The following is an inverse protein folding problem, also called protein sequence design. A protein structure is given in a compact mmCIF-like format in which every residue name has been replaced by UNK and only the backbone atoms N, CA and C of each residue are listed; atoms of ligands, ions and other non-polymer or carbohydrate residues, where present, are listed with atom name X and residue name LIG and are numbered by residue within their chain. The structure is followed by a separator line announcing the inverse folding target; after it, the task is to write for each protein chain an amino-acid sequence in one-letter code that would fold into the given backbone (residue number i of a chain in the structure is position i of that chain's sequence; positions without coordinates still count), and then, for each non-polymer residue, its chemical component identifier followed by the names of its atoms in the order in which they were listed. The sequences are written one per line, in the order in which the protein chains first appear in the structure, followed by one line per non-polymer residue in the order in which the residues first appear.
data_IF_464604098430
#
_entry.id   IF_464604098430
#
_cell.length_a   1.000
_cell.length_b   1.000
_cell.length_c   1.000
_cell.angle_alpha   90.00
_cell.angle_beta   90.00
_cell.angle_gamma   90.00
#
_symmetry.space_group_name_H-M   'P 1'
#
loop_
_entity.id
_entity.type
_entity.pdbx_description
1 polymer ?
#
# COMPACT_ATOMS: atom_id res chain seq x y z
N UNK A 1 -11.13 -54.80 -36.25
CA UNK A 1 -11.89 -56.21 -35.54
C UNK A 1 -11.97 -55.94 -34.30
N UNK A 2 -12.81 -56.63 -33.45
CA UNK A 2 -13.81 -55.83 -32.75
C UNK A 2 -14.00 -56.12 -31.61
N UNK A 3 -14.80 -55.15 -30.52
CA UNK A 3 -15.52 -55.58 -29.64
C UNK A 3 -15.77 -54.15 -28.45
N UNK A 4 -16.88 -54.01 -29.26
CA UNK A 4 -18.20 -53.04 -28.34
C UNK A 4 -18.83 -53.89 -27.38
N UNK A 5 -19.32 -53.52 -26.22
CA UNK A 5 -20.65 -53.50 -25.37
C UNK A 5 -20.50 -52.37 -24.54
N UNK A 6 -21.40 -51.49 -24.41
CA UNK A 6 -23.07 -51.11 -24.06
C UNK A 6 -23.56 -51.68 -22.88
N UNK A 7 -24.42 -50.85 -22.74
CA UNK A 7 -25.48 -51.21 -21.60
C UNK A 7 -25.39 -50.30 -20.25
N UNK A 8 -26.58 -49.90 -19.79
CA UNK A 8 -27.53 -49.60 -20.04
C UNK A 8 -28.45 -48.46 -18.64
N UNK A 9 -29.08 -47.19 -19.24
CA UNK A 9 -29.68 -46.33 -18.31
C UNK A 9 -31.06 -47.34 -17.30
N UNK A 10 -31.56 -47.06 -16.37
CA UNK A 10 -32.84 -46.84 -16.84
C UNK A 10 -32.90 -46.31 -15.05
N UNK A 11 -33.65 -44.97 -14.58
CA UNK A 11 -35.00 -44.65 -14.53
C UNK A 11 -35.72 -43.33 -13.89
N UNK A 12 -36.18 -42.72 -14.42
CA UNK A 12 -37.19 -42.01 -13.83
C UNK A 12 -38.15 -41.88 -12.90
N UNK A 13 -38.37 -41.21 -11.66
CA UNK A 13 -39.33 -41.25 -10.94
C UNK A 13 -40.16 -39.69 -11.02
N UNK A 14 -41.01 -39.19 -11.21
CA UNK A 14 -41.37 -37.95 -11.23
C UNK A 14 -42.22 -38.32 -9.78
N UNK A 15 -42.51 -36.97 -9.42
CA UNK A 15 -43.80 -36.84 -8.47
C UNK A 15 -44.37 -35.43 -8.25
N UNK A 16 -45.30 -34.63 -8.39
CA UNK A 16 -46.23 -33.79 -8.52
C UNK A 16 -46.96 -33.77 -7.57
N UNK A 17 -46.41 -32.52 -6.62
CA UNK A 17 -48.03 -32.41 -5.63
C UNK A 17 -47.75 -30.77 -5.61
N UNK A 18 -48.62 -29.66 -6.54
CA UNK A 18 -49.44 -29.21 -5.78
C UNK A 18 -49.21 -27.63 -5.26
N UNK A 19 -49.77 -26.54 -6.19
CA UNK A 19 -49.37 -25.11 -5.59
C UNK A 19 -50.29 -24.82 -4.27
N UNK A 20 -50.04 -23.96 -3.45
CA UNK A 20 -50.56 -23.10 -2.57
C UNK A 20 -49.60 -21.81 -2.77
N UNK A 21 -50.19 -20.95 -2.78
CA UNK A 21 -49.64 -19.06 -2.96
C UNK A 21 -49.75 -18.53 -1.35
N UNK A 22 -48.49 -18.00 -1.36
CA UNK A 22 -48.83 -17.30 -0.28
C UNK A 22 -48.25 -15.37 -0.34
N UNK A 23 -48.58 -14.70 -0.80
CA UNK A 23 -47.79 -13.46 -1.00
C UNK A 23 -47.28 -13.02 0.33
N UNK A 24 -45.99 -12.73 0.45
CA UNK A 24 -45.48 -12.11 1.40
C UNK A 24 -44.59 -11.19 0.47
N UNK A 25 -45.02 -9.87 1.18
CA UNK A 25 -44.30 -9.09 0.92
C UNK A 25 -42.54 -8.82 1.38
N UNK A 26 -41.80 -8.83 0.11
CA UNK A 26 -40.37 -8.64 0.43
C UNK A 26 -40.11 -7.13 0.87
N UNK A 27 -39.42 -7.11 2.45
CA UNK A 27 -38.86 -6.14 3.19
C UNK A 27 -37.32 -6.10 2.59
N UNK A 28 -37.19 -4.99 1.52
CA UNK A 28 -36.02 -4.51 1.30
C UNK A 28 -35.27 -4.77 2.23
N UNK A 29 -34.14 -5.22 2.52
CA UNK A 29 -33.20 -4.95 3.44
C UNK A 29 -32.01 -4.14 3.40
N UNK A 30 -32.07 -2.83 3.62
CA UNK A 30 -30.50 -1.85 3.80
C UNK A 30 -29.95 -2.47 4.01
N UNK A 31 -28.67 -2.23 3.68
CA UNK A 31 -27.43 -2.89 3.30
C UNK A 31 -26.82 -2.45 5.45
N UNK A 32 -26.41 -3.35 5.76
CA UNK A 32 -26.03 -3.55 7.38
C UNK A 32 -24.85 -2.94 7.75
N UNK A 33 -24.87 -1.13 8.07
CA UNK A 33 -23.64 -0.55 8.08
C UNK A 33 -22.67 -1.49 9.09
N UNK A 34 -21.67 -1.41 8.38
CA UNK A 34 -20.57 -1.99 9.20
C UNK A 34 -19.95 -1.34 10.65
N UNK A 35 -20.13 -2.53 11.61
CA UNK A 35 -20.33 -1.95 13.42
C UNK A 35 -19.40 -0.49 13.19
N UNK A 36 -20.05 0.04 14.29
CA UNK A 36 -18.61 1.55 14.67
C UNK A 36 -17.70 1.09 15.13
N UNK A 37 -16.13 1.68 14.86
CA UNK A 37 -15.27 1.22 15.50
C UNK A 37 -15.60 1.01 16.98
N UNK A 38 -14.75 0.58 18.18
CA UNK A 38 -15.01 0.83 19.78
C UNK A 38 -14.03 1.52 20.12
N UNK A 39 -14.44 2.88 20.36
CA UNK A 39 -13.87 4.36 20.98
C UNK A 39 -12.69 3.40 21.83
N UNK A 40 -11.98 3.17 21.88
CA UNK A 40 -10.60 3.29 22.82
C UNK A 40 -10.33 4.22 23.72
N UNK A 41 -11.03 3.86 25.09
CA UNK A 41 -10.91 4.88 26.38
C UNK A 41 -9.96 4.11 26.92
N UNK A 42 -8.68 4.58 26.67
CA UNK A 42 -7.31 3.84 27.90
C UNK A 42 -8.37 3.82 29.25
N UNK A 43 -7.65 3.04 30.04
CA UNK A 43 -7.64 2.90 31.43
C UNK A 43 -7.18 4.03 32.32
N UNK A 44 -8.06 4.69 32.90
CA UNK A 44 -7.23 5.77 33.85
C UNK A 44 -6.48 5.31 34.56
N UNK A 45 -5.10 5.52 33.90
CA UNK A 45 -4.15 5.47 35.23
C UNK A 45 -3.87 7.31 35.36
N UNK A 46 -3.91 6.99 37.31
CA UNK A 46 -3.70 7.58 37.95
C UNK A 46 -2.60 8.58 37.64
N UNK A 47 -2.39 9.82 36.90
CA UNK A 47 -1.09 10.82 35.99
C UNK A 47 -0.13 11.17 36.95
N UNK A 48 1.19 10.85 35.99
CA UNK A 48 1.80 11.34 35.99
C UNK A 48 2.13 12.82 35.49
N UNK A 49 2.91 13.46 35.50
CA UNK A 49 2.72 14.71 34.94
C UNK A 49 2.62 15.42 33.38
N UNK A 50 1.50 15.13 32.80
CA UNK A 50 1.44 15.37 31.11
C UNK A 50 2.72 15.90 30.82
N UNK A 51 3.56 15.05 29.76
CA UNK A 51 4.61 15.90 29.51
C UNK A 51 4.12 16.86 28.40
N UNK A 52 4.40 18.51 28.54
CA UNK A 52 3.96 19.48 27.65
C UNK A 52 3.84 19.02 26.52
N UNK A 53 2.41 18.78 25.89
CA UNK A 53 2.33 18.53 24.54
C UNK A 53 2.97 19.00 23.14
N UNK A 54 3.36 18.43 22.50
CA UNK A 54 4.34 18.71 21.34
C UNK A 54 2.96 20.07 20.54
N UNK A 55 3.89 21.43 20.07
CA UNK A 55 3.29 22.26 19.98
C UNK A 55 2.43 21.91 18.27
N UNK A 56 0.93 22.13 18.54
CA UNK A 56 0.18 21.96 17.51
C UNK A 56 0.80 22.66 16.12
N UNK A 57 1.16 22.00 15.22
CA UNK A 57 1.67 22.79 14.08
C UNK A 57 0.48 23.27 13.70
N UNK A 58 0.48 25.14 13.77
CA UNK A 58 -0.59 25.88 13.11
C UNK A 58 -1.40 25.06 11.48
N UNK A 59 -2.37 25.17 11.73
CA UNK A 59 -2.85 24.94 10.47
C UNK A 59 -2.47 25.48 9.03
N UNK A 60 -2.69 24.92 8.07
CA UNK A 60 -1.56 25.22 6.90
C UNK A 60 -2.80 26.82 6.64
N UNK A 61 -2.08 27.73 6.68
CA UNK A 61 -2.46 29.09 6.20
C UNK A 61 -3.60 28.96 5.02
N UNK A 62 -3.02 28.27 4.17
CA UNK A 62 -4.25 27.70 2.85
C UNK A 62 -4.24 26.28 2.70
N UNK A 63 -5.38 25.49 2.31
CA UNK A 63 -5.36 24.55 2.30
C UNK A 63 -5.05 23.97 1.10
N UNK A 64 -4.33 22.63 1.14
CA UNK A 64 -3.61 21.88 0.47
C UNK A 64 -4.52 21.46 -0.95
N UNK A 65 -3.81 22.09 -2.57
CA UNK A 65 -4.34 21.79 -3.39
C UNK A 65 -4.03 20.36 -4.10
N UNK A 66 -4.94 19.10 -4.39
CA UNK A 66 -4.05 18.10 -5.11
C UNK A 66 -3.61 18.24 -6.20
N UNK A 67 -2.97 17.92 -7.27
CA UNK A 67 -2.98 18.23 -8.64
C UNK A 67 -3.84 17.83 -9.23
N UNK A 68 -5.19 17.25 -8.73
CA UNK A 68 -6.68 17.04 -9.84
C UNK A 68 -7.32 18.68 -9.48
N UNK A 69 -7.10 19.23 -8.41
CA UNK A 69 -7.23 20.55 -7.57
C UNK A 69 -6.91 21.54 -9.07
N UNK A 70 -5.77 21.60 -8.73
CA UNK A 70 -4.97 22.59 -10.04
C UNK A 70 -4.85 22.39 -11.08
N UNK A 71 -5.03 21.23 -11.54
CA UNK A 71 -5.60 21.15 -13.08
C UNK A 71 -7.17 21.58 -13.48
N UNK A 72 -7.99 21.51 -12.53
CA UNK A 72 -9.33 22.11 -12.54
C UNK A 72 -9.20 23.23 -12.68
N UNK A 73 -8.32 24.14 -11.59
CA UNK A 73 -7.75 25.22 -11.27
C UNK A 73 -7.39 26.14 -12.83
N UNK A 74 -7.02 25.04 -13.33
CA UNK A 74 -5.97 25.62 -14.27
C UNK A 74 -7.10 25.60 -15.68
N UNK A 75 -7.95 25.05 -15.25
CA UNK A 75 -8.99 25.34 -16.76
C UNK A 75 -8.60 23.80 -17.62
N UNK A 76 -8.24 22.78 -16.71
CA UNK A 76 -8.00 21.52 -17.62
C UNK A 76 -6.74 21.96 -18.99
N UNK A 77 -6.11 22.90 -18.75
CA UNK A 77 -5.11 23.16 -19.45
C UNK A 77 -4.01 22.33 -20.27
N UNK A 78 -3.69 21.42 -18.88
CA UNK A 78 -2.98 20.30 -19.63
C UNK A 78 -3.54 19.29 -20.26
N UNK A 79 -4.79 18.91 -20.33
CA UNK A 79 -5.32 17.41 -20.62
C UNK A 79 -6.54 18.60 -21.91
N UNK A 80 -6.40 19.87 -22.43
CA UNK A 80 -6.83 20.60 -23.57
C UNK A 80 -6.68 19.57 -25.11
N UNK A 81 -7.89 19.88 -25.72
CA UNK A 81 -7.93 18.92 -27.35
C UNK A 81 -7.68 17.43 -27.11
N UNK A 82 -7.52 17.12 -25.80
CA UNK A 82 -6.63 15.12 -25.91
C UNK A 82 -7.57 14.44 -25.64
N UNK A 83 -7.72 13.42 -26.20
CA UNK A 83 -8.06 11.96 -25.56
C UNK A 83 -7.39 11.19 -24.53
N UNK A 84 -7.84 11.29 -23.46
CA UNK A 84 -7.32 10.94 -22.39
C UNK A 84 -7.84 9.53 -21.71
N UNK A 85 -6.71 8.73 -21.47
CA UNK A 85 -6.92 7.54 -20.38
C UNK A 85 -6.92 7.80 -18.70
N UNK A 86 -6.85 7.37 -17.70
CA UNK A 86 -7.11 7.76 -16.38
C UNK A 86 -6.38 6.25 -15.81
N UNK A 87 -5.44 6.40 -15.23
CA UNK A 87 -5.23 5.08 -14.23
C UNK A 87 -5.63 5.59 -12.89
N UNK A 88 -6.44 5.39 -12.05
CA UNK A 88 -6.90 5.24 -10.86
C UNK A 88 -7.49 4.51 -10.01
N UNK A 89 -7.85 4.78 -8.51
CA UNK A 89 -8.08 3.95 -7.56
C UNK A 89 -9.40 4.71 -6.98
N UNK A 90 -9.75 4.08 -5.69
CA UNK A 90 -10.79 4.64 -4.95
C UNK A 90 -10.32 6.37 -4.11
N UNK A 91 -8.94 6.64 -4.07
CA UNK A 91 -8.56 6.99 -3.55
C UNK A 91 -8.14 8.60 -4.35
N UNK A 92 -8.48 8.08 -5.68
CA UNK A 92 -8.15 9.48 -6.87
C UNK A 92 -9.60 10.21 -6.91
N UNK A 93 -9.39 11.42 -5.79
CA UNK A 93 -10.90 11.82 -5.69
C UNK A 93 -10.05 13.72 -5.40
N UNK A 94 -10.77 14.41 -5.91
CA UNK A 94 -10.24 16.17 -5.60
C UNK A 94 -10.32 16.09 -3.96
N UNK A 95 -9.80 17.21 -3.34
CA UNK A 95 -10.13 17.68 -2.02
C UNK A 95 -11.75 17.72 -1.06
N UNK A 96 -12.70 17.57 -2.33
CA UNK A 96 -13.86 17.52 -1.90
C UNK A 96 -14.50 16.13 -1.81
N UNK A 97 -13.90 15.48 -1.89
CA UNK A 97 -14.03 13.71 -2.19
C UNK A 97 -14.81 13.50 -3.48
N UNK A 98 -14.95 14.66 -4.76
CA UNK A 98 -15.01 14.02 -5.73
C UNK A 98 -14.04 13.40 -6.56
N UNK A 99 -14.56 12.59 -6.95
CA UNK A 99 -14.06 11.18 -8.42
C UNK A 99 -13.27 12.01 -9.23
N UNK A 100 -11.79 11.78 -9.41
CA UNK A 100 -11.30 12.28 -10.86
C UNK A 100 -11.67 11.67 -11.62
N UNK A 101 -12.51 10.55 -12.07
CA UNK A 101 -13.27 9.80 -13.29
C UNK A 101 -14.72 11.28 -13.49
N UNK A 102 -15.30 11.72 -12.37
CA UNK A 102 -16.53 12.49 -12.42
C UNK A 102 -15.99 14.31 -13.08
N UNK A 103 -14.84 14.37 -12.19
CA UNK A 103 -14.08 15.90 -12.67
C UNK A 103 -13.50 15.84 -13.52
N UNK A 104 -12.89 14.82 -14.57
CA UNK A 104 -12.73 14.36 -16.01
C UNK A 104 -13.90 14.85 -17.04
N UNK A 105 -14.45 13.78 -16.43
CA UNK A 105 -15.86 13.81 -17.50
C UNK A 105 -16.92 15.38 -17.10
N UNK A 106 -16.45 15.98 -16.63
CA UNK A 106 -17.19 17.36 -16.62
C UNK A 106 -16.39 18.23 -17.75
N UNK A 107 -15.37 18.39 -17.39
CA UNK A 107 -14.59 18.91 -18.48
C UNK A 107 -14.81 18.89 -19.65
N UNK A 108 -15.03 20.05 -20.38
CA UNK A 108 -15.62 20.14 -21.55
C UNK A 108 -14.71 20.63 -22.68
N UNK A 109 -13.16 20.51 -22.33
CA UNK A 109 -12.24 20.99 -23.00
C UNK A 109 -11.32 19.71 -23.38
N UNK A 110 -11.64 18.43 -23.08
CA UNK A 110 -10.97 17.17 -22.71
C UNK A 110 -11.85 15.65 -23.64
N UNK A 111 -11.64 14.51 -23.42
CA UNK A 111 -12.30 13.55 -23.48
C UNK A 111 -11.92 12.65 -22.95
N UNK A 112 -12.24 11.93 -21.76
CA UNK A 112 -12.06 10.91 -21.02
C UNK A 112 -12.87 9.50 -21.50
N UNK A 113 -11.55 8.64 -22.16
CA UNK A 113 -11.95 7.71 -23.56
C UNK A 113 -12.04 6.23 -22.77
N UNK A 114 -11.19 5.80 -21.60
CA UNK A 114 -10.77 4.86 -20.91
C UNK A 114 -10.32 4.91 -19.52
N UNK A 115 -10.50 3.84 -18.97
CA UNK A 115 -9.85 3.66 -17.62
C UNK A 115 -9.29 2.56 -16.98
N UNK A 116 -8.37 3.14 -16.38
CA UNK A 116 -7.22 1.86 -16.49
C UNK A 116 -7.14 1.71 -14.80
N UNK A 117 -7.18 0.33 -14.55
CA UNK A 117 -7.15 0.12 -12.91
C UNK A 117 -6.10 -0.74 -12.59
N UNK A 118 -5.44 -0.31 -11.20
CA UNK A 118 -3.83 -0.96 -10.72
C UNK A 118 -5.08 -2.39 -9.71
N UNK A 119 -3.61 -2.41 -9.02
CA UNK A 119 -4.08 -3.65 -7.95
C UNK A 119 -5.17 -3.51 -7.14
N UNK A 120 -6.23 -4.16 -6.53
CA UNK A 120 -7.61 -3.83 -6.23
C UNK A 120 -9.13 -3.17 -6.72
N UNK A 121 -8.44 -2.59 -8.40
CA UNK A 121 -9.50 -2.00 -9.01
C UNK A 121 -9.82 -1.10 -9.25
N UNK A 122 -10.69 -0.19 -9.45
CA UNK A 122 -11.15 1.28 -9.75
C UNK A 122 -11.70 1.55 -8.55
N UNK A 123 -12.77 0.79 -7.79
CA UNK A 123 -13.20 1.22 -6.74
C UNK A 123 -13.17 0.32 -4.91
N UNK A 124 -11.68 -0.48 -5.22
CA UNK A 124 -10.75 -1.38 -4.24
C UNK A 124 -11.60 -2.36 -3.66
N UNK A 125 -12.39 -2.84 -4.55
CA UNK A 125 -13.61 -3.98 -3.84
C UNK A 125 -12.64 -5.49 -4.36
N UNK A 126 -11.49 -5.86 -5.00
CA UNK A 126 -11.14 -6.62 -5.67
C UNK A 126 -9.92 -6.76 -4.04
N UNK A 127 -9.67 -8.28 -3.53
CA UNK A 127 -8.91 -8.55 -2.51
C UNK A 127 -7.61 -8.42 -3.30
N UNK A 128 -6.13 -8.24 -2.52
CA UNK A 128 -4.91 -8.26 -2.99
C UNK A 128 -4.36 -9.31 -3.45
N UNK A 129 -3.73 -9.16 -4.79
CA UNK A 129 -3.62 -10.55 -5.56
C UNK A 129 -4.75 -11.07 -6.42
N UNK A 130 -6.02 -10.27 -6.24
CA UNK A 130 -6.83 -10.87 -7.18
C UNK A 130 -6.56 -10.38 -9.08
N UNK A 131 -6.91 -11.48 -10.04
CA UNK A 131 -6.81 -11.06 -11.28
C UNK A 131 -8.11 -10.48 -11.46
N UNK A 132 -7.95 -9.01 -11.91
CA UNK A 132 -9.19 -7.63 -12.94
C UNK A 132 -9.04 -7.84 -13.82
N UNK A 133 -10.18 -8.70 -14.45
CA UNK A 133 -10.29 -8.46 -15.56
C UNK A 133 -10.75 -7.20 -16.67
N UNK A 134 -9.95 -7.31 -17.62
CA UNK A 134 -10.86 -5.76 -18.69
C UNK A 134 -12.39 -5.87 -18.52
N UNK A 135 -12.97 -4.93 -18.47
CA UNK A 135 -14.71 -5.09 -18.77
C UNK A 135 -14.95 -3.23 -18.83
N UNK A 136 -16.17 -3.16 -18.69
CA UNK A 136 -16.75 -1.18 -18.96
C UNK A 136 -17.28 -1.33 -17.63
N UNK A 137 -16.84 -0.22 -17.03
CA UNK A 137 -17.37 0.50 -15.67
C UNK A 137 -18.48 1.38 -16.21
N UNK A 138 -19.47 0.39 -15.07
CA UNK A 138 -21.08 0.57 -14.87
C UNK A 138 -21.50 1.86 -14.82
N UNK A 139 -20.95 2.97 -14.35
CA UNK A 139 -21.13 3.91 -13.48
C UNK A 139 -20.88 5.37 -14.81
N UNK A 140 -19.72 5.39 -15.89
CA UNK A 140 -19.59 5.98 -16.61
C UNK A 140 -19.58 5.18 -18.07
N UNK A 141 -20.11 3.83 -18.51
CA UNK A 141 -19.49 3.55 -19.75
C UNK A 141 -18.44 3.17 -19.97
N UNK A 142 -17.68 3.51 -19.51
CA UNK A 142 -15.79 3.45 -20.36
C UNK A 142 -15.58 2.36 -20.45
N UNK A 143 -14.64 1.81 -21.50
CA UNK A 143 -13.90 0.88 -21.29
C UNK A 143 -13.15 0.64 -20.06
N UNK A 144 -12.91 -0.11 -19.22
CA UNK A 144 -11.54 -0.08 -18.23
C UNK A 144 -10.41 -1.54 -18.86
N UNK A 145 -9.28 -1.22 -18.65
CA UNK A 145 -7.95 -1.74 -19.14
C UNK A 145 -7.67 -2.08 -17.31
N UNK A 146 -7.11 -3.07 -16.99
CA UNK A 146 -6.96 -3.79 -16.12
C UNK A 146 -5.53 -3.45 -16.03
N UNK A 147 -4.82 -3.54 -15.14
CA UNK A 147 -3.28 -3.48 -15.26
C UNK A 147 -2.13 -4.26 -14.46
N UNK A 148 -3.75 -5.27 -13.63
CA UNK A 148 -3.13 -6.50 -12.64
C UNK A 148 -3.72 -7.58 -13.42
N UNK A 149 -2.61 -8.65 -12.91
CA UNK A 149 -1.62 -8.60 -12.55
C UNK A 149 -0.69 -7.38 -13.38
N UNK A 150 0.36 -7.27 -12.80
CA UNK A 150 1.50 -5.97 -13.47
C UNK A 150 1.86 -6.62 -14.61
N UNK A 151 1.26 -5.49 -15.68
CA UNK A 151 1.39 -5.00 -16.51
C UNK A 151 1.74 -4.00 -17.07
N UNK A 152 2.26 -3.92 -18.13
CA UNK A 152 2.68 -2.42 -19.16
C UNK A 152 1.21 -1.96 -20.01
N UNK A 153 0.87 -1.30 -20.36
CA UNK A 153 -0.74 -0.95 -21.13
C UNK A 153 0.27 -1.37 -22.01
N UNK A 154 -0.63 -1.85 -23.39
CA UNK A 154 0.23 -2.35 -24.32
C UNK A 154 -0.83 -1.45 -25.67
N UNK A 155 -0.33 -1.01 -26.76
CA UNK A 155 -0.39 -0.65 -28.13
C UNK A 155 -1.89 -0.55 -27.81
N UNK A 156 -2.63 -1.80 -28.30
CA UNK A 156 -4.49 -2.17 -28.24
C UNK A 156 -4.81 -1.23 -27.40
N UNK A 157 -4.40 -1.26 -26.03
CA UNK A 157 -5.09 -0.67 -24.51
C UNK A 157 -4.62 0.96 -24.72
N UNK A 158 -3.94 1.27 -25.74
CA UNK A 158 -3.53 2.70 -25.53
C UNK A 158 -3.58 3.71 -26.97
N UNK A 159 -5.10 2.96 -27.56
CA UNK A 159 -5.39 2.98 -28.59
C UNK A 159 -6.27 4.60 -29.13
N UNK A 160 -6.39 5.37 -29.80
CA UNK A 160 -6.71 6.15 -29.68
C UNK A 160 -6.76 7.37 -27.90
N UNK A 161 -5.64 6.71 -27.73
CA UNK A 161 -5.28 7.73 -26.08
C UNK A 161 -4.01 8.51 -26.42
N UNK A 162 -4.24 10.22 -26.35
CA UNK A 162 -3.26 10.69 -26.83
C UNK A 162 -2.24 11.12 -25.33
N UNK A 163 -2.56 11.07 -23.93
CA UNK A 163 -2.32 10.88 -22.87
C UNK A 163 -2.72 10.37 -21.87
N UNK A 164 -1.66 9.31 -20.76
CA UNK A 164 -2.91 8.62 -19.47
C UNK A 164 -2.76 9.76 -18.98
N UNK A 165 -3.62 9.98 -17.84
CA UNK A 165 -3.72 10.97 -16.70
C UNK A 165 -3.34 9.47 -15.73
N UNK A 166 -2.31 9.50 -14.40
CA UNK A 166 -2.54 9.00 -13.30
C UNK A 166 -2.61 9.58 -12.13
N UNK A 167 -3.73 9.24 -11.48
CA UNK A 167 -4.13 9.58 -9.71
C UNK A 167 -4.52 8.70 -9.20
N UNK A 168 -2.54 8.49 -8.65
CA UNK A 168 -2.84 7.63 -7.45
C UNK A 168 -2.33 8.03 -6.27
N UNK A 169 -2.80 7.75 -5.46
CA UNK A 169 -2.76 8.05 -3.46
C UNK A 169 -1.30 6.79 -3.11
N UNK A 170 -0.08 7.21 -3.23
CA UNK A 170 0.82 6.75 -2.38
C UNK A 170 0.84 6.47 -1.00
N UNK A 171 1.40 5.47 -0.35
CA UNK A 171 1.32 5.66 1.01
C UNK A 171 3.06 5.95 1.69
N UNK A 172 3.59 6.55 1.01
CA UNK A 172 5.34 6.78 1.33
C UNK A 172 6.44 5.21 1.49
N UNK A 173 5.66 4.18 1.36
CA UNK A 173 6.36 2.69 1.46
C UNK A 173 6.69 1.99 0.06
N UNK A 174 8.09 1.94 -0.06
CA UNK A 174 8.34 1.10 -1.43
C UNK A 174 7.48 0.01 -1.87
N UNK A 175 7.39 -1.07 -1.09
CA UNK A 175 6.47 -1.84 -1.45
C UNK A 175 4.79 -1.97 -1.62
N UNK A 176 4.63 -0.31 -1.82
CA UNK A 176 2.99 -0.38 -2.10
C UNK A 176 2.73 -0.13 -3.33
N UNK A 177 2.24 -0.70 -4.17
CA UNK A 177 2.63 -1.18 -5.58
C UNK A 177 1.87 0.07 -6.91
N UNK A 178 0.82 0.57 -5.90
CA UNK A 178 0.92 2.45 -6.57
C UNK A 178 2.06 2.98 -7.84
N UNK A 179 3.22 3.11 -6.95
CA UNK A 179 4.34 3.35 -7.35
C UNK A 179 5.05 2.31 -8.90
N UNK A 180 4.81 1.42 -8.33
CA UNK A 180 5.34 0.49 -9.69
C UNK A 180 4.09 0.56 -10.52
N UNK A 181 2.84 0.41 -10.64
CA UNK A 181 1.72 0.44 -11.26
C UNK A 181 1.51 1.74 -12.44
N UNK A 182 2.21 2.93 -11.49
CA UNK A 182 2.67 4.50 -12.37
C UNK A 182 3.68 3.98 -13.33
N UNK A 183 5.06 3.69 -12.97
CA UNK A 183 6.60 3.21 -13.34
C UNK A 183 6.06 2.32 -14.84
N UNK A 184 4.99 1.08 -14.61
CA UNK A 184 4.77 0.38 -15.64
C UNK A 184 4.03 1.21 -16.66
N UNK A 185 2.53 1.92 -16.41
CA UNK A 185 2.22 2.80 -17.13
C UNK A 185 3.18 3.41 -17.90
N UNK A 186 4.10 4.61 -17.39
CA UNK A 186 5.30 5.28 -17.85
C UNK A 186 5.65 4.39 -19.10
N UNK A 187 6.34 2.73 -18.97
CA UNK A 187 7.07 2.39 -19.93
C UNK A 187 6.06 2.30 -21.19
N UNK A 188 5.00 1.83 -20.58
CA UNK A 188 4.15 1.27 -21.44
C UNK A 188 3.69 2.74 -22.93
N UNK A 189 3.67 3.79 -21.96
CA UNK A 189 2.91 4.94 -22.52
C UNK A 189 4.26 5.39 -23.21
N UNK A 190 5.56 5.35 -22.57
CA UNK A 190 6.78 5.68 -23.89
C UNK A 190 6.73 5.22 -24.84
N UNK A 191 6.87 3.45 -24.96
CA UNK A 191 7.29 2.89 -25.95
C UNK A 191 6.22 3.08 -27.16
N UNK A 192 5.22 3.80 -26.70
CA UNK A 192 3.82 4.03 -27.71
C UNK A 192 3.57 5.57 -28.26
N UNK A 193 4.67 6.33 -27.68
CA UNK A 193 4.45 7.76 -28.04
C UNK A 193 3.47 8.52 -27.31
N UNK A 194 2.60 7.78 -26.27
CA UNK A 194 1.67 8.63 -25.64
C UNK A 194 2.59 9.24 -23.90
N UNK A 195 1.59 10.30 -23.84
CA UNK A 195 1.78 11.57 -22.75
C UNK A 195 1.97 10.66 -21.43
N UNK A 196 2.34 10.94 -20.51
CA UNK A 196 2.16 10.41 -18.85
C UNK A 196 1.87 11.89 -18.69
N UNK A 197 0.68 11.73 -17.87
CA UNK A 197 0.09 13.49 -16.77
C UNK A 197 0.42 12.77 -15.31
N UNK A 198 0.64 12.92 -14.50
CA UNK A 198 0.64 12.58 -13.37
C UNK A 198 0.22 13.86 -12.21
N UNK A 199 -1.14 13.51 -11.52
CA UNK A 199 -1.95 14.26 -10.69
C UNK A 199 -1.20 14.13 -9.28
N UNK A 200 -0.38 15.03 -8.91
CA UNK A 200 0.66 14.72 -7.99
C UNK A 200 0.10 14.74 -6.65
N UNK A 201 0.01 14.11 -5.23
CA UNK A 201 -0.53 13.70 -3.94
C UNK A 201 0.14 13.94 -3.00
N UNK A 202 0.10 14.14 -1.37
CA UNK A 202 0.90 14.27 -0.82
C UNK A 202 1.68 12.73 -0.46
N UNK A 203 2.84 12.58 -0.22
CA UNK A 203 3.67 11.70 0.88
C UNK A 203 2.40 11.52 2.11
N UNK A 204 1.63 10.60 3.06
CA UNK A 204 1.34 11.14 3.83
C UNK A 204 1.90 11.01 5.04
N UNK A 205 3.15 10.25 4.90
CA UNK A 205 4.38 9.80 6.13
C UNK A 205 5.06 11.33 5.79
N UNK A 206 4.69 12.24 5.03
CA UNK A 206 5.74 13.80 4.84
C UNK A 206 6.75 13.45 4.31
N UNK A 207 7.25 14.45 3.14
CA UNK A 207 8.08 14.36 2.42
C UNK A 207 9.80 14.54 3.14
N UNK A 208 10.03 14.30 4.56
CA UNK A 208 11.10 14.29 4.99
C UNK A 208 11.49 12.67 5.87
N UNK A 209 10.48 12.17 6.23
CA UNK A 209 10.53 10.75 6.66
C UNK A 209 10.96 9.68 5.69
N UNK A 210 12.39 9.48 6.02
CA UNK A 210 13.33 8.11 5.13
C UNK A 210 13.56 7.21 6.09
N UNK A 211 13.65 6.24 5.75
CA UNK A 211 13.54 4.92 6.44
C UNK A 211 14.00 3.67 5.82
N UNK A 212 14.61 2.78 7.10
CA UNK A 212 14.27 1.44 6.28
C UNK A 212 15.82 1.09 5.50
N UNK A 213 15.94 -0.60 5.08
CA UNK A 213 17.07 -0.63 3.78
C UNK A 213 16.52 -0.35 2.33
N UNK A 214 17.42 0.35 1.64
CA UNK A 214 17.69 0.95 0.33
C UNK A 214 17.50 -1.06 -0.47
N UNK A 215 16.32 -0.60 -1.45
CA UNK A 215 16.54 -1.84 -2.24
C UNK A 215 17.94 -2.69 -2.62
N UNK A 216 18.19 -3.72 -2.56
CA UNK A 216 19.70 -4.52 -3.21
C UNK A 216 19.42 -4.35 -4.80
N UNK A 217 20.07 -4.30 -5.37
CA UNK A 217 20.43 -4.63 -6.69
C UNK A 217 19.48 -5.89 -7.63
N UNK A 218 19.84 -6.99 -6.84
CA UNK A 218 19.60 -8.10 -7.51
C UNK A 218 18.17 -8.34 -7.33
N UNK A 219 17.27 -7.41 -6.38
CA UNK A 219 15.89 -7.43 -6.37
C UNK A 219 15.39 -6.68 -7.30
N UNK A 220 15.62 -5.68 -7.56
CA UNK A 220 15.45 -3.93 -8.30
C UNK A 220 14.27 -4.47 -9.87
N UNK A 221 14.97 -5.65 -10.44
CA UNK A 221 14.41 -6.01 -11.68
C UNK A 221 13.39 -7.28 -12.10
N UNK A 222 11.99 -6.57 -12.23
CA UNK A 222 10.49 -7.14 -12.22
C UNK A 222 9.96 -7.56 -11.16
N UNK A 223 10.06 -6.27 -10.02
CA UNK A 223 9.86 -6.43 -8.77
C UNK A 223 8.56 -5.36 -8.54
N UNK A 224 7.53 -5.54 -8.41
CA UNK A 224 6.12 -5.22 -8.18
C UNK A 224 6.42 -4.73 -6.46
N UNK A 225 6.78 -5.02 -5.60
CA UNK A 225 6.82 -4.40 -4.40
C UNK A 225 8.06 -3.75 -4.00
N UNK A 226 8.88 -3.61 -5.16
CA UNK A 226 10.13 -2.58 -5.19
C UNK A 226 10.72 -2.17 -6.62
N UNK A 227 9.71 -1.60 -7.31
CA UNK A 227 9.87 -0.88 -8.67
C UNK A 227 10.93 0.18 -8.37
N UNK A 228 11.10 0.79 -7.72
CA UNK A 228 12.37 1.77 -7.42
C UNK A 228 13.31 1.24 -6.07
N UNK A 229 14.83 1.43 -6.39
CA UNK A 229 16.01 1.38 -5.59
C UNK A 229 15.78 2.43 -4.69
N UNK A 230 14.92 2.91 -4.09
CA UNK A 230 14.77 3.81 -2.61
C UNK A 230 14.93 3.00 -1.04
N UNK A 231 14.69 3.80 -0.11
CA UNK A 231 14.75 3.25 1.26
C UNK A 231 13.57 2.93 1.55
N UNK A 232 12.97 2.14 2.60
CA UNK A 232 11.72 1.43 1.98
C UNK A 232 10.77 2.43 2.52
N UNK A 233 10.91 3.29 3.01
CA UNK A 233 9.79 4.34 3.47
C UNK A 233 10.91 5.63 2.20
N UNK A 234 10.44 6.01 1.75
CA UNK A 234 11.34 6.79 0.74
C UNK A 234 11.19 8.30 0.96
N UNK A 235 10.04 9.46 1.14
CA UNK A 235 9.68 10.54 1.28
C UNK A 235 9.46 11.69 0.20
N UNK A 236 9.34 10.14 -1.20
CA UNK A 236 9.04 11.10 -2.46
C UNK A 236 7.68 11.37 -2.06
N UNK A 237 6.83 12.05 -2.74
CA UNK A 237 5.31 11.99 -3.70
C UNK A 237 5.36 10.84 -5.05
N UNK A 238 4.20 10.75 -5.61
CA UNK A 238 4.37 9.60 -6.08
C UNK A 238 4.67 10.63 -7.90
N UNK A 239 4.57 11.77 -7.67
CA UNK A 239 5.03 12.83 -9.12
C UNK A 239 6.48 12.82 -8.73
N UNK A 240 6.90 13.14 -7.77
CA UNK A 240 8.33 13.16 -7.75
C UNK A 240 9.36 11.44 -8.10
N UNK A 241 8.51 10.31 -7.61
CA UNK A 241 9.09 9.31 -8.20
C UNK A 241 8.54 9.51 -9.58
N UNK A 242 7.81 9.81 -10.20
CA UNK A 242 7.65 9.80 -11.53
C UNK A 242 8.56 10.74 -12.21
N UNK A 243 9.11 11.49 -11.75
CA UNK A 243 10.32 12.45 -12.18
C UNK A 243 11.45 11.55 -11.97
N UNK A 244 11.75 10.93 -10.95
CA UNK A 244 13.53 10.43 -10.67
C UNK A 244 12.61 9.54 -11.82
N UNK A 245 11.71 8.08 -12.45
CA UNK A 245 11.66 7.36 -13.34
C UNK A 245 11.76 8.04 -14.53
N UNK A 246 11.65 9.12 -15.09
CA UNK A 246 11.91 9.76 -16.17
C UNK A 246 13.30 9.96 -16.60
N UNK A 247 14.05 10.72 -15.53
CA UNK A 247 15.08 11.12 -14.93
C UNK A 247 16.41 10.19 -14.95
N UNK A 248 16.08 9.58 -14.07
CA UNK A 248 17.31 8.82 -13.25
C UNK A 248 17.26 7.36 -14.23
N UNK A 249 18.11 6.90 -14.70
CA UNK A 249 18.88 5.92 -15.78
C UNK A 249 18.81 4.28 -15.47
N UNK A 250 18.03 3.67 -15.77
CA UNK A 250 17.78 1.94 -15.11
C UNK A 250 16.59 2.09 -14.54
N UNK A 251 15.85 3.08 -13.94
CA UNK A 251 14.55 3.03 -13.36
C UNK A 251 13.78 2.40 -14.10
N UNK A 252 13.19 3.30 -15.29
CA UNK A 252 12.32 2.76 -16.72
C UNK A 252 13.21 1.27 -17.06
N UNK A 253 12.55 -0.15 -16.99
CA UNK A 253 12.55 -0.86 -18.30
C UNK A 253 12.26 -0.54 -19.97
N UNK A 254 12.89 0.61 -20.00
CA UNK A 254 12.98 0.39 -21.36
C UNK A 254 14.39 1.07 -22.00
N UNK A 255 14.23 1.34 -23.22
CA UNK A 255 15.61 2.00 -23.50
C UNK A 255 15.88 3.30 -23.35
N UNK A 256 16.86 3.97 -23.07
CA UNK A 256 17.47 5.17 -22.86
C UNK A 256 16.50 6.41 -24.35
N UNK A 257 16.74 5.60 -25.92
CA UNK A 257 16.44 6.92 -26.51
C UNK A 257 14.30 6.65 -26.25
N UNK A 258 13.85 5.66 -25.54
CA UNK A 258 12.39 5.83 -25.63
C UNK A 258 12.01 6.19 -24.30
N UNK A 259 13.00 6.29 -23.05
CA UNK A 259 12.77 6.82 -21.86
C UNK A 259 13.39 8.48 -22.27
N UNK A 260 13.85 8.70 -22.95
CA UNK A 260 14.18 10.53 -23.53
C UNK A 260 13.40 11.31 -24.17
N UNK A 261 12.23 10.12 -24.69
CA UNK A 261 11.68 11.31 -25.88
C UNK A 261 10.32 10.54 -25.02
N UNK A 262 9.79 9.77 -24.05
CA UNK A 262 8.95 9.96 -23.19
C UNK A 262 8.69 11.35 -22.69
N UNK A 263 7.18 11.69 -22.86
CA UNK A 263 6.63 13.29 -22.12
C UNK A 263 5.87 12.85 -20.68
N UNK A 264 6.56 13.32 -19.84
CA UNK A 264 5.96 13.55 -18.65
C UNK A 264 5.61 14.99 -18.18
N UNK A 265 4.60 15.06 -17.89
CA UNK A 265 3.83 16.02 -17.24
C UNK A 265 2.84 15.68 -15.80
N UNK A 266 4.00 16.67 -15.30
CA UNK A 266 3.31 16.59 -13.22
C UNK A 266 2.72 17.89 -13.19
N UNK A 267 1.60 17.77 -12.64
CA UNK A 267 0.90 18.61 -12.20
C UNK A 267 1.35 18.63 -10.80
N UNK A 268 1.97 19.83 -10.03
CA UNK A 268 1.65 19.82 -8.89
C UNK A 268 0.76 20.11 -7.75
N UNK A 269 0.98 19.52 -6.83
CA UNK A 269 0.25 20.31 -5.30
C UNK A 269 0.51 21.73 -5.50
N UNK A 270 -0.32 22.96 -5.26
CA UNK A 270 -0.44 23.69 -4.36
C UNK A 270 -0.78 23.76 -2.33
N UNK A 271 0.63 24.70 -1.96
CA UNK A 271 0.20 24.40 -0.28
C UNK A 271 0.64 23.71 0.46
N UNK A 272 1.35 22.39 -0.39
CA UNK A 272 1.52 20.86 0.39
C UNK A 272 3.48 21.72 0.59
N UNK A 273 4.02 20.70 1.55
CA UNK A 273 5.09 21.07 1.86
C UNK A 273 5.41 19.68 2.30
N UNK A 274 6.92 19.71 2.79
CA UNK A 274 7.33 18.63 2.62
C UNK A 274 7.79 17.89 4.03
N UNK A 275 7.38 18.87 5.37
CA UNK A 275 7.25 19.18 6.85
C UNK A 275 5.76 18.26 6.99
N UNK A 276 4.55 18.20 6.17
CA UNK A 276 3.40 18.21 6.33
C UNK A 276 3.39 16.54 6.37
N UNK A 277 2.50 16.13 7.21
CA UNK A 277 2.26 14.97 7.71
C UNK A 277 0.81 14.86 6.87
N UNK A 278 0.06 13.47 6.81
CA UNK A 278 -1.43 13.51 6.37
C UNK A 278 -2.14 14.37 7.37
N UNK A 279 -2.26 14.64 8.28
CA UNK A 279 -3.25 15.30 9.41
C UNK A 279 -3.46 16.71 8.87
N UNK A 280 -2.08 17.11 8.99
CA UNK A 280 -1.42 18.51 8.43
C UNK A 280 -1.71 18.97 7.31
N UNK A 281 -2.70 18.19 6.22
CA UNK A 281 -2.94 18.46 5.10
C UNK A 281 -4.45 19.14 4.97
N UNK A 282 -4.75 18.73 5.89
CA UNK A 282 -6.60 19.00 6.21
C UNK A 282 -7.57 18.25 5.37
N UNK A 283 -6.62 17.48 4.12
CA UNK A 283 -7.51 16.37 4.10
C UNK A 283 -8.22 15.23 4.43
N UNK A 284 -9.17 14.82 3.79
CA UNK A 284 -10.12 13.23 4.16
C UNK A 284 -8.95 12.43 3.59
N UNK A 285 -8.80 11.67 4.66
CA UNK A 285 -8.45 10.28 4.17
C UNK A 285 -9.09 9.16 3.44
N UNK A 286 -8.58 8.98 2.22
CA UNK A 286 -9.69 7.52 1.86
C UNK A 286 -9.23 6.58 1.67
N UNK A 287 -9.48 5.19 2.11
CA UNK A 287 -8.94 4.31 1.85
C UNK A 287 -8.35 3.95 0.60
N UNK A 288 -6.73 3.47 0.50
CA UNK A 288 -6.08 2.91 -0.51
C UNK A 288 -6.32 1.59 -0.50
N UNK A 289 -6.81 0.47 0.05
CA UNK A 289 -6.34 -0.67 0.22
C UNK A 289 -7.46 -1.28 0.92
N UNK A 290 -7.79 -2.25 0.95
CA UNK A 290 -8.76 -2.76 1.72
C UNK A 290 -8.08 -3.01 3.81
N UNK A 291 -6.49 -3.14 3.76
CA UNK A 291 -6.13 -3.01 4.70
C UNK A 291 -5.28 -1.96 5.45
N UNK A 292 -5.40 -0.63 4.40
CA UNK A 292 -4.68 0.55 4.16
C UNK A 292 -6.32 1.47 4.40
N UNK A 293 -7.15 1.68 5.75
CA UNK A 293 -8.44 2.15 5.63
C UNK A 293 -8.81 3.66 6.13
N UNK A 294 -7.25 3.85 6.96
CA UNK A 294 -7.13 5.57 7.72
C UNK A 294 -5.73 5.21 8.04
N UNK A 295 -4.92 6.62 8.40
CA UNK A 295 -4.06 7.44 8.82
C UNK A 295 -3.25 6.63 10.01
N UNK A 296 -4.05 5.94 10.64
CA UNK A 296 -2.98 4.74 11.47
C UNK A 296 -2.52 3.48 10.85
N UNK A 297 -3.44 3.10 10.06
CA UNK A 297 -3.04 1.76 8.99
C UNK A 297 -1.48 2.13 8.05
N UNK A 298 -1.96 3.06 7.40
CA UNK A 298 -0.95 4.22 7.10
C UNK A 298 0.67 4.25 7.71
N UNK A 299 0.41 4.97 8.72
CA UNK A 299 1.56 4.48 9.74
C UNK A 299 1.92 3.30 10.50
N UNK A 300 1.28 2.31 10.12
CA UNK A 300 1.33 0.79 10.77
C UNK A 300 2.34 0.46 9.52
N UNK A 301 1.78 0.61 8.51
CA UNK A 301 2.33 -0.27 7.14
C UNK A 301 3.76 -0.18 6.88
N UNK A 302 4.82 0.59 7.43
CA UNK A 302 6.24 0.66 7.56
C UNK A 302 6.56 -0.33 8.79
N UNK A 303 5.68 -0.42 9.97
CA UNK A 303 6.02 -0.97 10.94
C UNK A 303 6.22 -2.19 11.23
N UNK A 304 5.03 -2.99 10.91
CA UNK A 304 4.68 -4.35 10.86
C UNK A 304 4.23 -5.36 9.03
N UNK A 305 4.28 -4.40 7.96
CA UNK A 305 3.94 -4.35 7.37
C UNK A 305 4.79 -5.47 6.35
N UNK A 306 5.85 -5.64 6.26
CA UNK A 306 6.72 -6.43 6.06
C UNK A 306 6.73 -8.08 7.07
N UNK A 307 5.95 -8.02 8.23
CA UNK A 307 5.09 -8.92 8.91
C UNK A 307 4.14 -9.73 8.16
N UNK A 308 3.10 -8.54 7.80
CA UNK A 308 1.94 -9.15 7.20
C UNK A 308 2.30 -10.01 6.07
N UNK A 309 3.38 -10.41 5.04
CA UNK A 309 3.95 -10.82 4.10
C UNK A 309 3.91 -12.35 4.77
N UNK A 310 4.45 -12.41 5.60
CA UNK A 310 4.19 -13.55 6.53
C UNK A 310 2.98 -14.34 7.33
N UNK A 311 1.85 -13.93 6.88
CA UNK A 311 0.92 -14.16 7.73
C UNK A 311 -0.30 -14.77 6.39
N UNK A 312 -0.32 -14.29 5.51
CA UNK A 312 -1.02 -14.56 4.56
C UNK A 312 -0.97 -14.91 3.51
N UNK A 313 -0.36 -16.10 3.15
CA UNK A 313 0.62 -16.95 2.03
C UNK A 313 0.28 -18.08 2.09
N UNK A 314 -0.40 -18.96 2.15
CA UNK A 314 -0.57 -20.67 1.81
C UNK A 314 0.51 -20.32 0.57
N UNK A 315 1.40 -20.42 -0.15
CA UNK A 315 1.92 -20.84 -1.11
C UNK A 315 2.96 -20.44 -0.81
N UNK A 316 3.89 -19.35 -0.04
CA UNK A 316 4.92 -19.52 1.11
C UNK A 316 4.80 -20.21 2.16
N UNK A 317 5.34 -21.26 2.34
CA UNK A 317 5.95 -21.92 3.22
C UNK A 317 6.40 -21.33 4.49
N UNK A 318 6.20 -20.39 4.95
CA UNK A 318 7.19 -19.28 6.04
C UNK A 318 6.06 -18.74 6.56
N UNK A 319 6.26 -18.87 8.37
CA UNK A 319 5.51 -18.65 9.06
C UNK A 319 5.99 -17.76 9.82
N UNK A 320 7.19 -16.59 10.81
CA UNK A 320 7.30 -16.42 11.42
C UNK A 320 6.91 -16.09 12.80
N UNK A 321 5.27 -16.30 13.18
CA UNK A 321 4.48 -15.91 14.12
C UNK A 321 4.15 -15.21 14.50
N UNK A 322 4.34 -14.53 14.27
CA UNK A 322 3.99 -12.93 14.70
C UNK A 322 2.55 -12.54 13.17
N UNK A 323 2.01 -11.71 14.21
CA UNK A 323 0.34 -11.46 13.39
C UNK A 323 0.27 -10.02 13.65
N UNK A 324 -0.26 -9.56 12.52
CA UNK A 324 -0.42 -8.10 12.53
C UNK A 324 -2.00 -7.91 12.68
N UNK A 325 -2.36 -6.68 13.38
CA UNK A 325 -3.73 -6.62 13.43
C UNK A 325 -4.49 -7.46 14.70
N UNK A 326 -5.10 -6.88 15.62
CA UNK A 326 -5.37 -7.58 17.05
C UNK A 326 -7.21 -7.62 16.49
N UNK A 327 -7.75 -9.09 16.44
CA UNK A 327 -8.99 -9.25 16.16
C UNK A 327 -9.76 -8.58 15.39
N UNK A 328 -8.98 -8.32 14.41
CA UNK A 328 -9.55 -7.66 12.99
C UNK A 328 -9.39 -6.38 13.13
N UNK A 329 -8.94 -6.01 13.96
CA UNK A 329 -9.00 -4.11 14.76
C UNK A 329 -7.40 -4.09 14.22
N UNK A 330 -6.84 -2.81 14.19
CA UNK A 330 -5.56 -1.93 14.42
C UNK A 330 -4.72 -2.98 13.13
N UNK A 331 -4.94 -2.70 11.65
CA UNK A 331 -4.60 -3.04 10.75
C UNK A 331 -2.86 -2.43 10.94
N UNK A 332 -1.83 -3.35 10.86
CA UNK A 332 -0.72 -2.97 10.97
C UNK A 332 -0.02 -1.82 12.21
N UNK A 333 -0.94 -2.13 13.14
CA UNK A 333 -0.67 -0.72 14.30
C UNK A 333 -0.73 -2.02 15.46
N UNK A 334 -1.51 -3.28 15.27
CA UNK A 334 -1.55 -4.04 16.43
C UNK A 334 -0.53 -5.14 16.28
N UNK A 335 0.05 -5.87 17.04
CA UNK A 335 0.47 -7.34 16.82
C UNK A 335 0.47 -8.25 18.15
N UNK A 336 0.87 -9.27 17.56
CA UNK A 336 0.17 -10.53 18.42
C UNK A 336 1.63 -11.85 17.92
N UNK A 337 1.90 -12.76 18.86
CA UNK A 337 2.44 -13.68 18.45
C UNK A 337 1.71 -15.39 18.65
N UNK A 338 1.65 -16.26 17.39
CA UNK A 338 1.01 -17.38 17.82
C UNK A 338 1.25 -18.04 18.97
N UNK A 339 -0.15 -18.73 19.37
CA UNK A 339 0.43 -19.86 20.58
C UNK A 339 1.38 -18.63 21.65
N UNK A 340 1.41 -17.74 21.74
CA UNK A 340 2.13 -17.03 23.17
C UNK A 340 1.15 -16.29 23.85
N UNK A 341 1.48 -16.29 25.10
CA UNK A 341 0.25 -14.66 26.16
C UNK A 341 0.63 -13.76 25.93
N UNK A 342 0.11 -13.00 25.63
CA UNK A 342 0.12 -11.62 25.51
C UNK A 342 1.57 -10.67 26.56
N UNK A 343 1.31 -11.58 28.02
CA UNK A 343 2.44 -10.81 28.58
C UNK A 343 3.70 -11.11 28.38
N UNK A 344 3.93 -12.26 27.88
CA UNK A 344 5.11 -13.01 27.52
C UNK A 344 5.56 -12.12 26.50
N UNK A 345 5.24 -11.68 25.57
CA UNK A 345 5.36 -11.15 24.35
C UNK A 345 5.39 -9.56 24.73
N UNK A 346 4.54 -8.88 25.38
CA UNK A 346 5.25 -7.97 25.95
C UNK A 346 6.37 -7.23 26.21
N UNK A 347 6.38 -8.23 27.56
CA UNK A 347 7.73 -8.08 28.29
C UNK A 347 8.99 -8.42 27.42
N UNK A 348 9.27 -9.02 26.11
CA UNK A 348 9.91 -9.25 25.09
C UNK A 348 9.88 -8.02 24.85
N UNK A 349 9.26 -7.16 24.14
CA UNK A 349 8.57 -5.94 23.28
C UNK A 349 9.36 -4.38 23.87
N UNK A 350 9.06 -5.21 25.38
CA UNK A 350 9.48 -3.98 26.45
C UNK A 350 11.04 -4.06 26.54
N UNK A 351 11.37 -5.22 26.67
CA UNK A 351 13.63 -5.19 26.05
C UNK A 351 13.69 -4.45 25.66
N UNK A 352 13.04 -5.03 24.24
CA UNK A 352 13.56 -4.12 22.60
C UNK A 352 13.41 -2.42 22.42
N UNK A 353 12.63 -2.15 23.58
CA UNK A 353 12.05 -0.52 23.89
C UNK A 353 12.50 0.37 23.43
N UNK A 354 14.35 0.82 24.38
CA UNK A 354 14.91 1.29 24.58
C UNK A 354 15.40 1.18 22.93
N UNK A 355 15.59 0.52 22.01
CA UNK A 355 16.11 0.44 20.71
C UNK A 355 15.09 1.50 19.56
N UNK A 356 14.07 1.59 20.48
CA UNK A 356 12.38 1.68 18.98
C UNK A 356 12.26 3.33 19.91
N UNK A 357 12.95 4.35 19.37
CA UNK A 357 12.49 5.76 19.98
C UNK A 357 11.36 5.86 18.97
N UNK A 358 10.56 6.77 20.06
CA UNK A 358 9.39 7.44 19.27
C UNK A 358 7.98 6.51 19.53
N UNK A 359 8.29 5.29 19.47
CA UNK A 359 7.04 4.82 19.96
C UNK A 359 7.15 3.78 21.54
N UNK A 360 5.91 3.52 21.73
CA UNK A 360 5.33 2.68 22.90
C UNK A 360 4.55 1.31 22.49
N UNK A 361 4.37 0.47 23.15
CA UNK A 361 4.08 -1.21 23.52
C UNK A 361 2.77 -0.76 24.30
N UNK A 362 1.67 -0.89 24.36
CA UNK A 362 0.29 -0.93 24.76
C UNK A 362 -0.08 -1.93 24.91
N UNK A 363 -0.59 -2.96 25.71
CA UNK A 363 -1.83 -4.30 25.81
C UNK A 363 -2.67 -3.77 25.36
N UNK A 364 -3.99 -4.55 24.20
CA UNK A 364 -4.94 -4.50 24.40
C UNK A 364 -5.61 -5.77 24.26
N UNK A 365 -6.85 -5.41 24.22
CA UNK A 365 -8.05 -6.78 24.32
C UNK A 365 -8.79 -5.83 23.53
N UNK A 366 -9.59 -6.54 22.38
CA UNK A 366 -10.82 -6.33 21.52
C UNK A 366 -11.36 -7.53 21.39
N UNK A 367 -12.51 -7.45 20.91
CA UNK A 367 -13.61 -8.72 20.69
C UNK A 367 -13.01 -8.88 19.05
N UNK A 368 -12.86 -10.46 19.18
CA UNK A 368 -12.33 -10.52 17.57
C UNK A 368 -13.68 -10.91 16.91
N UNK A 369 -13.77 -9.74 15.57
CA UNK A 369 -15.14 -9.80 14.49
C UNK A 369 -15.37 -11.21 13.92
N UNK A 370 -14.64 -12.31 13.87
CA UNK A 370 -15.60 -13.66 13.48
C UNK A 370 -16.10 -14.02 14.82
N UNK A 371 -15.64 -14.41 15.81
CA UNK A 371 -16.10 -15.35 17.09
C UNK A 371 -16.84 -14.55 18.46
N UNK A 372 -16.04 -13.02 18.08
CA UNK A 372 -16.94 -12.54 19.24
C UNK A 372 -16.06 -12.32 20.49
N UNK A 373 -15.03 -13.28 20.99
CA UNK A 373 -14.25 -13.61 22.00
C UNK A 373 -13.09 -12.62 21.98
N UNK A 374 -12.81 -12.30 23.05
CA UNK A 374 -11.70 -11.21 23.92
C UNK A 374 -10.30 -12.27 23.06
N UNK A 375 -9.55 -11.33 21.97
CA UNK A 375 -8.20 -11.04 21.43
C UNK A 375 -7.24 -10.49 21.48
N UNK A 376 -6.09 -10.60 22.26
CA UNK A 376 -5.52 -9.88 23.47
C UNK A 376 -4.18 -9.77 22.36
N UNK A 377 -3.44 -8.44 22.72
CA UNK A 377 -2.51 -8.01 21.78
C UNK A 377 -1.91 -6.56 22.29
N UNK A 378 -0.99 -6.81 21.50
CA UNK A 378 -0.17 -5.21 21.85
C UNK A 378 -0.09 -4.04 20.74
N UNK A 379 -0.31 -3.18 21.10
CA UNK A 379 -0.94 -1.90 20.08
C UNK A 379 0.61 -0.96 20.09
N UNK A 380 0.80 -0.50 18.64
CA UNK A 380 2.02 0.46 19.04
C UNK A 380 1.81 1.37 18.86
N UNK A 381 1.85 2.54 19.89
CA UNK A 381 1.16 4.00 19.50
C UNK A 381 2.41 4.68 19.16
N UNK A 382 2.43 5.72 18.02
CA UNK A 382 3.39 6.51 18.35
C UNK A 382 3.51 7.50 18.91
N UNK A 383 4.30 7.40 19.90
CA UNK A 383 4.16 8.69 20.70
C UNK A 383 4.75 10.10 20.77
N UNK A 384 6.15 10.09 19.65
CA UNK A 384 6.97 10.71 19.47
C UNK A 384 7.29 10.84 17.63
N UNK A 385 6.23 11.58 16.95
CA UNK A 385 6.63 11.72 15.33
C UNK A 385 8.38 11.55 14.81
N UNK A 386 8.76 12.60 15.22
CA UNK A 386 10.13 13.27 14.99
C UNK A 386 11.29 11.83 15.24
N UNK A 387 11.08 11.48 16.83
CA UNK A 387 12.07 10.27 16.63
C UNK A 387 11.87 9.25 16.23
N UNK A 388 10.38 9.02 15.50
CA UNK A 388 10.03 7.45 15.68
C UNK A 388 10.68 7.12 13.94
N UNK A 389 10.96 5.64 14.15
CA UNK A 389 12.00 5.34 12.87
C UNK A 389 10.92 4.15 12.53
N UNK A 390 10.05 4.65 11.35
CA UNK A 390 9.55 3.61 10.98
C UNK A 390 9.29 2.05 10.33
N UNK A 391 10.51 1.63 10.17
CA UNK A 391 10.50 0.00 9.94
C UNK A 391 11.49 -0.69 11.07
N UNK A 392 11.99 0.06 11.82
CA UNK A 392 13.08 -0.23 13.02
C UNK A 392 12.40 -2.06 13.58
N UNK A 393 11.33 -1.75 13.61
CA UNK A 393 10.64 -2.79 14.76
C UNK A 393 10.37 -3.91 14.17
N UNK A 394 10.23 -3.91 12.24
CA UNK A 394 10.38 -4.96 11.21
C UNK A 394 11.59 -6.04 11.93
N UNK A 395 12.53 -5.59 12.03
CA UNK A 395 13.69 -5.95 12.15
C UNK A 395 14.13 -6.59 13.20
N UNK A 396 13.37 -5.63 14.42
CA UNK A 396 13.23 -6.35 15.88
C UNK A 396 12.20 -7.97 15.72
N UNK A 397 11.34 -7.64 15.13
CA UNK A 397 10.43 -8.85 15.34
C UNK A 397 10.85 -9.82 14.66
N UNK A 398 11.86 -9.98 13.76
CA UNK A 398 12.62 -10.86 12.75
C UNK A 398 13.30 -11.41 13.74
N UNK A 399 14.13 -10.52 14.36
CA UNK A 399 15.25 -10.99 15.65
C UNK A 399 14.46 -11.96 16.38
N UNK A 400 13.18 -11.84 17.11
CA UNK A 400 11.96 -11.91 18.30
C UNK A 400 11.53 -13.21 17.55
N UNK A 401 11.58 -13.71 16.68
CA UNK A 401 10.66 -14.65 15.81
C UNK A 401 11.69 -16.03 15.76
N UNK A 402 13.21 -15.85 15.52
CA UNK A 402 13.94 -16.46 15.61
C UNK A 402 14.32 -16.85 17.30
N UNK A 403 14.41 -15.62 18.21
CA UNK A 403 14.44 -16.21 19.76
C UNK A 403 12.89 -16.99 20.30
N UNK A 404 11.67 -16.98 19.64
CA UNK A 404 10.29 -17.21 20.20
C UNK A 404 10.86 -18.97 19.31
N UNK A 405 11.82 -19.43 18.36
CA UNK A 405 11.94 -20.64 17.60
C UNK A 405 12.85 -20.93 17.80
N UNK A 406 13.82 -21.31 18.85
CA UNK A 406 15.27 -21.41 19.41
C UNK A 406 15.76 -22.76 18.16
N UNK A 407 14.86 -23.96 18.24
CA UNK A 407 15.09 -25.16 17.61
C UNK A 407 14.51 -24.88 16.07
N UNK A 408 13.99 -23.76 15.43
CA UNK A 408 13.52 -23.61 14.03
C UNK A 408 13.74 -22.33 14.11
N UNK A 409 15.40 -22.32 13.42
CA UNK A 409 14.98 -20.44 12.74
C UNK A 409 13.84 -20.29 11.84
N UNK A 410 13.05 -19.54 11.91
CA UNK A 410 12.08 -19.33 10.65
C UNK A 410 12.72 -18.63 9.28
N UNK A 411 14.22 -18.55 9.45
CA UNK A 411 14.49 -17.76 7.57
C UNK A 411 15.84 -19.08 7.71
N UNK A 412 16.01 -20.18 8.12
CA UNK A 412 17.28 -20.63 7.35
C UNK A 412 16.40 -21.37 6.50
N UNK A 413 17.68 -21.74 5.62
CA UNK A 413 17.57 -22.51 4.16
C UNK A 413 17.12 -23.87 4.63
N UNK A 414 15.66 -24.23 3.60
CA UNK A 414 15.08 -25.40 4.03
C UNK A 414 14.72 -25.74 2.51
N UNK A 415 15.17 -26.89 1.54
CA UNK A 415 14.85 -27.30 0.69
C UNK A 415 13.24 -27.14 0.31
N UNK A 416 13.07 -26.82 -0.90
CA UNK A 416 11.67 -26.01 -1.40
C UNK A 416 11.22 -24.98 -0.64
N UNK A 417 11.89 -23.90 -0.35
CA UNK A 417 11.32 -23.18 0.73
C UNK A 417 12.17 -21.54 -0.24
N UNK A 418 10.88 -20.62 -0.81
CA UNK A 418 11.56 -19.86 -2.00
C UNK A 418 11.43 -18.27 -0.79
N UNK A 419 12.33 -17.44 -0.88
CA UNK A 419 12.48 -16.25 -0.19
C UNK A 419 12.05 -15.12 -0.90
N UNK A 420 12.39 -15.45 -2.30
CA UNK A 420 12.50 -14.53 -3.37
C UNK A 420 11.55 -13.41 -3.32
N UNK A 421 10.49 -13.69 -3.20
CA UNK A 421 9.19 -12.29 -2.21
C UNK A 421 9.20 -11.75 -1.56
N UNK A 422 9.88 -12.56 -0.41
CA UNK A 422 10.37 -11.75 1.27
C UNK A 422 11.48 -10.81 0.47
N UNK A 423 12.25 -11.39 -0.29
CA UNK A 423 13.56 -10.30 -0.22
C UNK A 423 13.74 -9.46 -1.04
N UNK A 424 12.51 -9.28 -2.10
CA UNK A 424 11.88 -8.08 -2.87
C UNK A 424 11.32 -7.16 -2.06
N UNK A 425 10.44 -7.50 -0.89
CA UNK A 425 9.73 -6.37 -0.48
C UNK A 425 10.70 -6.51 0.77
N UNK A 426 11.49 -7.01 1.49
CA UNK A 426 12.14 -6.90 3.12
C UNK A 426 13.56 -5.93 1.92
N UNK A 427 14.30 -5.76 0.84
CA UNK A 427 15.12 -5.19 0.33
C UNK A 427 16.82 -5.34 0.67
N UNK A 428 17.16 -6.45 1.90
CA UNK A 428 18.25 -6.46 2.11
C UNK A 428 18.64 -8.12 2.45
N UNK A 429 19.64 -8.23 1.16
CA UNK A 429 19.89 -9.86 1.11
C UNK A 429 20.96 -10.09 2.21
N UNK A 430 22.32 -8.86 2.34
CA UNK A 430 22.75 -9.46 3.81
C UNK A 430 22.42 -9.28 5.23
N UNK A 431 21.15 -8.51 5.50
CA UNK A 431 20.22 -8.94 7.06
C UNK A 431 19.87 -10.17 6.94
N UNK A 432 19.09 -10.35 5.63
CA UNK A 432 18.51 -11.89 6.03
C UNK A 432 19.60 -12.37 5.78
N UNK A 433 20.83 -13.11 5.33
CA UNK A 433 22.14 -13.68 5.30
C UNK A 433 22.27 -14.19 6.61
N UNK A 434 22.50 -13.04 7.39
CA UNK A 434 22.61 -13.02 8.75
C UNK A 434 21.94 -13.80 9.64
N UNK A 435 20.72 -13.02 9.37
CA UNK A 435 19.32 -13.05 10.05
C UNK A 435 19.09 -15.14 10.15
N UNK A 436 19.50 -15.59 9.21
CA UNK A 436 19.30 -17.05 8.33
C UNK A 436 20.55 -17.90 8.87
N UNK A 437 21.67 -17.44 9.11
CA UNK A 437 22.65 -17.56 9.74
C UNK A 437 22.67 -18.00 11.69
N UNK A 438 22.40 -16.86 11.76
CA UNK A 438 22.91 -16.32 13.33
C UNK A 438 21.57 -16.30 13.80
N UNK A 439 20.39 -16.28 13.48
CA UNK A 439 18.94 -15.90 14.30
C UNK A 439 18.71 -15.22 15.04
N UNK A 440 18.46 -15.55 16.37
CA UNK A 440 18.72 -14.80 17.50
C UNK A 440 19.89 -13.84 17.50
N UNK A 441 20.80 -14.51 17.50
CA UNK A 441 22.12 -13.76 18.18
C UNK A 441 22.36 -12.24 16.85
N UNK A 442 21.57 -12.17 15.45
CA UNK A 442 21.60 -10.97 14.98
C UNK A 442 21.72 -9.92 15.15
N UNK A 443 22.95 -8.99 14.77
CA UNK A 443 23.08 -7.70 15.63
C UNK A 443 22.14 -6.65 14.76
N UNK A 444 20.83 -6.85 15.03
CA UNK A 444 19.62 -5.73 14.11
C UNK A 444 20.26 -4.44 14.48
N UNK A 445 21.01 -3.67 15.31
CA UNK A 445 21.39 -2.55 15.32
C UNK A 445 23.00 -2.03 14.76
N UNK A 446 23.62 -2.96 14.20
CA UNK A 446 24.78 -2.68 13.37
C UNK A 446 24.23 -2.10 11.78
N UNK A 447 22.54 -3.16 11.47
CA UNK A 447 22.34 -2.63 10.34
C UNK A 447 21.65 -1.92 9.42
N UNK A 448 21.19 -1.77 10.91
CA UNK A 448 19.97 -0.01 11.71
C UNK A 448 20.96 1.14 11.50
N UNK A 449 22.01 1.16 11.77
CA UNK A 449 22.74 1.92 12.00
C UNK A 449 23.09 2.12 10.58
N UNK A 450 24.00 1.55 9.43
CA UNK A 450 24.25 1.51 8.24
C UNK A 450 23.11 2.09 7.34
N UNK A 451 22.16 1.36 7.39
CA UNK A 451 20.29 1.89 7.16
C UNK A 451 20.15 3.36 6.85
N UNK A 452 20.38 3.86 8.28
CA UNK A 452 20.62 5.45 8.68
C UNK A 452 21.34 6.45 7.71
N UNK A 453 22.80 5.78 7.82
CA UNK A 453 23.16 6.51 7.19
C UNK A 453 23.44 7.13 5.33
N UNK A 454 22.76 5.31 5.30
CA UNK A 454 22.31 5.10 3.79
C UNK A 454 21.00 6.12 3.38
N UNK A 455 20.45 6.12 3.82
CA UNK A 455 18.93 7.43 4.23
C UNK A 455 19.18 8.84 4.08
N UNK A 456 20.41 8.87 4.51
CA UNK A 456 21.10 10.63 4.37
C UNK A 456 21.80 10.99 3.27
N UNK A 457 22.29 9.94 3.04
CA UNK A 457 22.67 10.01 1.56
C UNK A 457 21.70 9.81 0.96
N UNK A 458 20.48 9.11 0.70
CA UNK A 458 19.54 9.13 -0.48
C UNK A 458 19.01 10.27 -0.33
N UNK A 459 18.42 10.92 0.89
CA UNK A 459 17.63 11.94 1.07
C UNK A 459 18.33 13.30 0.08
N UNK A 460 19.31 13.27 0.60
CA UNK A 460 20.47 14.41 -0.53
C UNK A 460 20.50 14.27 -1.81
N UNK A 461 20.51 13.18 -2.22
CA UNK A 461 20.23 12.64 -3.43
C UNK A 461 19.03 12.40 -4.36
N UNK A 462 18.07 12.55 -3.18
CA UNK A 462 16.80 12.76 -4.09
C UNK A 462 15.71 13.66 -4.01
N UNK A 463 16.92 15.04 -3.63
CA UNK A 463 16.27 16.54 -3.57
C UNK A 463 16.10 17.01 -4.56
N UNK A 464 17.15 16.69 -6.03
CA UNK A 464 16.61 16.89 -7.54
C UNK A 464 15.66 16.40 -7.99
N UNK A 465 14.77 15.61 -7.89
CA UNK A 465 13.65 15.26 -8.40
C UNK A 465 12.40 15.94 -7.10
N UNK A 466 12.87 16.86 -5.83
CA UNK A 466 11.63 17.45 -5.39
C UNK A 466 11.14 18.61 -5.91
N UNK A 467 9.91 18.45 -5.93
CA UNK A 467 9.07 19.61 -6.14
C UNK A 467 8.08 20.50 -5.17
N UNK A 468 8.97 20.30 -4.05
CA UNK A 468 8.18 20.56 -2.86
C UNK A 468 9.27 20.82 -1.90
N UNK A 469 9.20 22.19 -1.17
CA UNK A 469 10.21 22.22 -0.53
C UNK A 469 9.80 22.17 1.67
#
# INVERSE_FOLDING_TARGET
MPGARAFLLPNLVSLLVSVLGLIGCSASQAPKSAPARPVYIPPITTSAPAAPAAPIRAAPLQPVLLGIDVLEADGFAAVKGKRIGLLTHPAGVNRLGVSTIEVLRKATNTRLVALFAAEHGLYGDAPAEAKIASTSDKRSGLPVHSLYPPRRPTKAMLKDIDALVIDLQDIGCRSYTFAASMRWAMEGCFANNVEVIVLDRPNPLGGLKVDGPPLDARWSRNNYVGAFRVPYVHGLTIGELARMAKEAPGVLEVTDAVRARGRLNVIAMRGWRRAMRWPETGLKFVRTSGMVQDWDAVQGYPMTGLGAYFDVRKTVNFDIGFRTGVGSYYPFRGISFKGMRVDVLEKELLAIQPYLPGIRFTRVSVPDAKTGKPAPGIYIQIVDYDEWRPCELNFWMMKLACKFSPNKNPFAAVPGRDFSGFLRHMGSQGFFNELATKGAATDVMSWVRQWREQAKVYQEQSKRYWLYR
#
